data_IF_450586948617
#
_entry.id   IF_450586948617
#
_cell.length_a   1.000
_cell.length_b   1.000
_cell.length_c   1.000
_cell.angle_alpha   90.00
_cell.angle_beta   90.00
_cell.angle_gamma   90.00
#
_symmetry.space_group_name_H-M   'P 1'
#
loop_
_entity.id
_entity.type
_entity.pdbx_description
1 polymer ?
#
# COMPACT_ATOMS: atom_id res chain seq x y z
N UNK A 1 32.68 74.71 -51.77
CA UNK A 1 32.28 74.79 -50.32
C UNK A 1 31.48 74.03 -50.61
N UNK A 2 30.22 72.88 -49.71
CA UNK A 2 31.32 71.81 -49.10
C UNK A 2 29.80 70.79 -48.86
N UNK A 3 30.92 69.35 -48.96
CA UNK A 3 30.76 68.33 -48.70
C UNK A 3 29.26 67.95 -48.37
N UNK A 4 28.54 67.07 -49.13
CA UNK A 4 28.02 65.69 -48.79
C UNK A 4 28.54 65.04 -47.76
N UNK A 5 27.92 64.85 -46.22
CA UNK A 5 27.47 63.41 -45.64
C UNK A 5 26.82 62.60 -45.44
N UNK A 6 26.57 61.79 -46.22
CA UNK A 6 26.02 60.32 -46.15
C UNK A 6 26.65 59.67 -44.90
N UNK A 7 26.02 59.90 -43.53
CA UNK A 7 26.36 58.86 -42.68
C UNK A 7 25.50 57.50 -43.20
N UNK A 8 25.91 56.52 -43.43
CA UNK A 8 25.93 55.03 -43.81
C UNK A 8 26.20 54.60 -42.20
N UNK A 9 24.91 54.08 -41.92
CA UNK A 9 24.83 53.03 -40.11
C UNK A 9 24.75 52.25 -40.57
N UNK A 10 26.74 51.85 -40.64
CA UNK A 10 26.85 50.24 -40.63
C UNK A 10 26.36 49.72 -39.66
N UNK A 11 24.98 48.82 -39.91
CA UNK A 11 24.41 47.22 -39.14
C UNK A 11 25.77 46.34 -39.17
N UNK A 12 26.41 46.50 -38.03
CA UNK A 12 27.57 45.39 -37.86
C UNK A 12 27.08 44.47 -36.80
N UNK A 13 27.08 43.11 -36.80
CA UNK A 13 27.25 42.30 -35.84
C UNK A 13 26.12 41.36 -35.70
N UNK A 14 24.85 40.99 -36.38
CA UNK A 14 23.91 39.78 -36.19
C UNK A 14 24.12 38.41 -36.13
N UNK A 15 25.37 38.41 -36.18
CA UNK A 15 25.76 36.66 -36.19
C UNK A 15 26.00 35.92 -34.54
N UNK A 16 25.82 36.61 -33.78
CA UNK A 16 26.22 36.73 -32.25
C UNK A 16 24.87 35.74 -31.59
N UNK A 17 23.83 36.03 -32.79
CA UNK A 17 22.31 35.68 -31.93
C UNK A 17 22.60 34.24 -32.04
N UNK A 18 22.38 33.61 -33.26
CA UNK A 18 22.41 32.25 -33.52
C UNK A 18 23.16 31.11 -32.56
N UNK A 19 24.05 31.77 -32.13
CA UNK A 19 24.97 30.89 -31.10
C UNK A 19 24.02 30.73 -29.80
N UNK A 20 23.89 32.26 -29.76
CA UNK A 20 23.28 32.84 -28.17
C UNK A 20 21.43 31.46 -27.84
N UNK A 21 20.76 31.89 -28.97
CA UNK A 21 19.56 31.07 -29.12
C UNK A 21 19.96 29.53 -29.06
N UNK A 22 21.13 28.92 -29.61
CA UNK A 22 21.29 27.50 -29.81
C UNK A 22 21.68 27.13 -28.36
N UNK A 23 22.88 27.96 -27.93
CA UNK A 23 23.22 27.28 -26.54
C UNK A 23 21.79 27.48 -25.27
N UNK A 24 20.69 28.40 -25.58
CA UNK A 24 19.58 28.43 -24.77
C UNK A 24 18.78 27.46 -24.95
N UNK A 25 18.77 26.47 -25.92
CA UNK A 25 18.23 25.37 -26.49
C UNK A 25 18.27 24.15 -26.20
N UNK A 26 20.00 24.40 -26.15
CA UNK A 26 20.47 23.32 -25.56
C UNK A 26 20.28 22.99 -24.32
N UNK A 27 20.40 24.31 -23.28
CA UNK A 27 20.19 24.52 -21.50
C UNK A 27 18.88 24.09 -21.62
N UNK A 28 17.96 24.34 -22.36
CA UNK A 28 16.32 24.02 -22.09
C UNK A 28 16.32 22.53 -22.35
N UNK A 29 16.58 22.22 -23.05
CA UNK A 29 17.16 20.35 -23.56
C UNK A 29 17.47 19.79 -22.23
N UNK A 30 18.45 20.25 -21.98
CA UNK A 30 19.18 19.76 -20.61
C UNK A 30 18.75 19.62 -19.46
N UNK A 31 17.90 20.77 -19.31
CA UNK A 31 16.96 20.65 -18.00
C UNK A 31 15.59 19.54 -18.10
N UNK A 32 14.95 19.74 -19.53
CA UNK A 32 13.84 18.86 -19.87
C UNK A 32 14.52 17.22 -19.59
N UNK A 33 15.79 17.23 -19.63
CA UNK A 33 16.09 15.63 -19.60
C UNK A 33 16.33 15.51 -17.84
N UNK A 34 16.44 16.25 -17.81
CA UNK A 34 17.09 16.37 -15.52
C UNK A 34 15.55 15.93 -15.09
N UNK A 35 14.55 17.28 -15.84
CA UNK A 35 13.32 16.50 -15.05
C UNK A 35 12.20 15.29 -15.16
N UNK A 36 13.00 15.25 -16.84
CA UNK A 36 12.40 13.63 -16.93
C UNK A 36 12.71 12.34 -16.44
N UNK A 37 14.31 12.43 -16.05
CA UNK A 37 15.02 11.16 -15.13
C UNK A 37 14.26 11.47 -14.04
N UNK A 38 14.38 12.81 -12.88
CA UNK A 38 13.67 12.79 -11.91
C UNK A 38 12.40 12.42 -11.53
N UNK A 39 11.19 12.90 -12.85
CA UNK A 39 9.99 12.21 -12.77
C UNK A 39 9.76 10.33 -12.46
N UNK A 40 10.41 9.88 -13.65
CA UNK A 40 10.96 8.58 -14.00
C UNK A 40 11.27 8.17 -12.37
N UNK A 41 12.30 8.38 -12.01
CA UNK A 41 12.66 8.30 -10.35
C UNK A 41 11.64 8.16 -9.38
N UNK A 42 11.13 9.29 -9.37
CA UNK A 42 9.80 9.66 -8.60
C UNK A 42 8.75 9.13 -9.11
N UNK A 43 8.10 8.33 -9.89
CA UNK A 43 7.08 7.69 -10.18
C UNK A 43 7.35 5.98 -9.41
N UNK A 44 8.78 6.08 -9.93
CA UNK A 44 8.91 4.41 -9.58
C UNK A 44 9.51 4.20 -7.60
N UNK A 45 9.39 5.51 -6.92
CA UNK A 45 9.37 5.68 -5.79
C UNK A 45 7.82 5.76 -5.13
N UNK A 46 7.18 5.93 -5.97
CA UNK A 46 5.87 6.06 -5.32
C UNK A 46 5.28 4.52 -5.76
N UNK A 47 5.27 4.38 -6.97
CA UNK A 47 4.80 2.72 -7.03
C UNK A 47 5.49 1.87 -6.07
N UNK A 48 6.12 1.76 -5.54
CA UNK A 48 6.99 1.23 -4.92
C UNK A 48 6.60 1.41 -3.04
N UNK A 49 6.59 2.65 -3.03
CA UNK A 49 5.55 3.24 -1.53
C UNK A 49 3.95 2.91 -1.41
N UNK A 50 3.28 2.54 -2.91
CA UNK A 50 1.81 1.99 -2.80
C UNK A 50 1.93 0.77 -2.47
N UNK A 51 2.68 -0.12 -3.01
CA UNK A 51 2.33 -1.17 -3.03
C UNK A 51 3.27 -1.42 -1.31
N UNK A 52 4.19 -1.23 -0.95
CA UNK A 52 4.48 -1.16 0.63
C UNK A 52 3.14 -1.01 1.37
N UNK A 53 2.67 0.53 1.32
CA UNK A 53 1.01 0.88 2.01
C UNK A 53 0.10 -0.40 1.77
N UNK A 54 -0.33 -0.98 0.23
CA UNK A 54 -1.50 -1.97 0.37
C UNK A 54 -1.15 -2.92 1.07
N UNK A 55 0.57 -3.41 1.04
CA UNK A 55 0.36 -5.00 1.67
C UNK A 55 0.63 -4.73 3.24
N UNK A 56 0.59 -3.49 3.70
CA UNK A 56 1.01 -3.32 5.26
C UNK A 56 -0.80 -2.91 5.47
N UNK A 57 -1.53 -2.39 4.84
CA UNK A 57 -3.05 -2.42 5.15
C UNK A 57 -3.64 -3.76 5.02
N UNK A 58 -3.30 -4.81 4.04
CA UNK A 58 -3.32 -5.73 4.08
C UNK A 58 -3.45 -6.94 5.75
N UNK A 59 -1.92 -6.52 5.95
CA UNK A 59 -1.56 -7.27 7.15
C UNK A 59 -2.40 -6.58 8.02
N UNK A 60 -2.71 -5.16 8.42
CA UNK A 60 -3.37 -4.70 9.36
C UNK A 60 -4.83 -5.43 9.25
N UNK A 61 -5.44 -5.35 8.01
CA UNK A 61 -6.79 -5.65 8.04
C UNK A 61 -6.57 -7.69 8.59
N UNK A 62 -5.90 -8.28 8.45
CA UNK A 62 -5.34 -9.61 8.71
C UNK A 62 -5.90 -9.41 10.18
N UNK A 63 -4.72 -8.74 10.89
CA UNK A 63 -4.71 -8.87 12.31
C UNK A 63 -5.81 -8.22 13.05
N UNK A 64 -6.51 -6.82 12.91
CA UNK A 64 -7.68 -6.97 13.00
C UNK A 64 -8.92 -7.76 13.41
N UNK A 65 -9.13 -8.95 11.82
CA UNK A 65 -9.92 -9.71 12.09
C UNK A 65 -9.41 -11.16 13.14
N UNK A 66 -8.14 -11.04 13.17
CA UNK A 66 -7.96 -12.18 13.88
C UNK A 66 -8.04 -11.87 15.50
N UNK A 67 -7.71 -10.31 16.00
CA UNK A 67 -7.95 -9.69 17.28
C UNK A 67 -9.46 -9.75 17.17
N UNK A 68 -10.21 -9.48 16.45
CA UNK A 68 -11.89 -9.52 16.57
C UNK A 68 -12.28 -11.16 16.90
N UNK A 69 -12.22 -12.51 16.34
CA UNK A 69 -12.01 -13.83 16.31
C UNK A 69 -11.45 -13.86 17.79
N UNK A 70 -10.54 -13.55 18.54
CA UNK A 70 -10.08 -14.14 19.80
C UNK A 70 -11.07 -13.16 20.86
N UNK A 71 -10.94 -12.03 20.61
CA UNK A 71 -11.93 -11.43 21.63
C UNK A 71 -12.95 -12.02 21.74
N UNK A 72 -14.13 -12.60 20.70
CA UNK A 72 -14.93 -13.20 20.66
C UNK A 72 -14.76 -15.41 21.01
N UNK A 73 -13.77 -15.63 21.02
CA UNK A 73 -13.33 -16.69 21.96
C UNK A 73 -13.46 -16.34 23.47
N UNK A 74 -12.84 -15.36 23.84
CA UNK A 74 -12.19 -15.47 24.72
C UNK A 74 -13.61 -14.41 25.77
N UNK A 75 -14.64 -14.06 25.10
CA UNK A 75 -15.62 -13.89 25.74
C UNK A 75 -16.51 -15.27 25.67
N UNK A 76 -16.71 -16.21 24.90
CA UNK A 76 -17.39 -17.33 25.02
C UNK A 76 -16.65 -17.96 25.66
N UNK A 77 -15.34 -17.80 26.43
CA UNK A 77 -14.68 -18.54 27.20
C UNK A 77 -14.85 -18.65 28.41
N UNK A 78 -15.28 -17.48 28.48
CA UNK A 78 -15.90 -16.61 30.18
C UNK A 78 -17.03 -17.51 29.96
N UNK A 79 -18.31 -17.31 29.16
CA UNK A 79 -19.49 -17.49 29.29
C UNK A 79 -19.88 -18.87 30.48
N UNK A 80 -21.09 -19.14 30.44
CA UNK A 80 -21.60 -19.76 31.48
C UNK A 80 -21.65 -21.37 30.23
N UNK A 81 -22.21 -21.06 29.30
CA UNK A 81 -22.50 -21.95 28.52
C UNK A 81 -20.87 -22.59 27.72
N UNK A 82 -19.48 -22.30 27.72
CA UNK A 82 -18.47 -22.69 28.09
C UNK A 82 -18.29 -23.73 29.01
N UNK A 83 -18.02 -23.22 30.62
CA UNK A 83 -18.53 -24.11 31.59
C UNK A 83 -19.33 -25.10 31.71
N UNK A 84 -20.46 -25.12 30.78
CA UNK A 84 -21.15 -26.53 31.14
C UNK A 84 -21.05 -27.18 29.91
N UNK A 85 -20.39 -27.10 28.83
CA UNK A 85 -19.71 -27.59 28.09
C UNK A 85 -18.43 -28.29 28.25
N UNK A 86 -17.55 -27.48 28.89
CA UNK A 86 -16.37 -28.16 29.93
C UNK A 86 -16.79 -29.56 30.64
N UNK A 87 -17.99 -28.88 31.32
CA UNK A 87 -18.71 -29.83 32.55
C UNK A 87 -19.27 -31.32 31.77
N UNK A 88 -19.28 -31.18 30.53
CA UNK A 88 -20.07 -32.06 29.89
C UNK A 88 -18.81 -33.25 29.46
N UNK A 89 -17.87 -32.51 28.92
CA UNK A 89 -16.74 -32.98 28.22
C UNK A 89 -15.66 -33.57 28.63
N UNK A 90 -15.27 -32.84 30.31
CA UNK A 90 -14.13 -33.61 31.01
C UNK A 90 -14.82 -34.37 32.18
N UNK A 91 -16.00 -34.27 32.73
CA UNK A 91 -16.01 -34.51 33.55
C UNK A 91 -17.94 -35.50 33.67
N UNK A 92 -18.39 -36.05 32.71
CA UNK A 92 -19.78 -36.49 32.04
C UNK A 92 -20.83 -35.61 33.00
N UNK A 93 -21.01 -34.53 33.37
CA UNK A 93 -21.94 -34.16 33.84
C UNK A 93 -23.28 -33.73 32.76
N UNK A 94 -24.22 -34.20 33.24
CA UNK A 94 -25.68 -33.78 32.41
C UNK A 94 -26.63 -33.29 33.27
N UNK A 95 -27.56 -32.47 32.51
CA UNK A 95 -28.88 -31.77 33.67
C UNK A 95 -29.37 -32.20 34.16
N UNK A 96 -30.34 -32.52 34.80
CA UNK A 96 -31.30 -33.55 35.82
C UNK A 96 -32.55 -33.44 33.89
N UNK A 97 -32.84 -34.83 33.56
CA UNK A 97 -33.95 -35.02 32.97
C UNK A 97 -32.85 -35.69 31.47
N UNK A 98 -31.49 -34.80 30.98
CA UNK A 98 -30.76 -35.35 29.74
C UNK A 98 -30.98 -37.21 29.52
N UNK A 99 -31.02 -37.12 28.34
CA UNK A 99 -30.88 -39.40 28.21
C UNK A 99 -29.48 -39.02 28.00
N UNK A 100 -28.86 -40.12 28.69
CA UNK A 100 -27.54 -40.05 28.13
C UNK A 100 -27.25 -41.46 27.32
N UNK A 101 -26.60 -41.35 26.39
CA UNK A 101 -26.26 -42.62 25.05
C UNK A 101 -25.21 -43.19 25.52
N UNK A 102 -25.05 -44.86 25.98
CA UNK A 102 -24.00 -45.26 26.00
C UNK A 102 -23.16 -45.92 24.32
N UNK A 103 -22.59 -45.62 24.18
CA UNK A 103 -22.28 -45.56 23.02
C UNK A 103 -20.83 -47.39 23.32
N UNK A 104 -20.55 -47.41 24.33
CA UNK A 104 -20.04 -49.01 24.31
C UNK A 104 -20.98 -50.07 24.59
N UNK A 105 -22.03 -49.73 24.63
CA UNK A 105 -22.79 -50.93 24.73
C UNK A 105 -23.05 -51.20 22.64
N UNK A 106 -21.91 -51.61 22.13
CA UNK A 106 -21.74 -52.93 21.22
C UNK A 106 -22.62 -54.11 21.77
N UNK A 107 -23.99 -54.11 21.20
CA UNK A 107 -24.78 -55.61 21.65
C UNK A 107 -23.90 -56.48 21.28
N UNK A 108 -23.42 -57.57 22.40
CA UNK A 108 -22.77 -59.15 22.17
C UNK A 108 -24.37 -59.49 21.95
N UNK A 109 -24.08 -60.37 20.21
CA UNK A 109 -25.03 -61.27 20.34
C UNK A 109 -25.94 -61.48 19.81
N UNK A 110 -26.21 -61.62 18.16
CA UNK A 110 -27.14 -62.44 18.06
C UNK A 110 -26.28 -63.45 17.31
#
# INVERSE_FOLDING_TARGET
MGEQVKQSRKSTGKKRSGIAAFALLCAIAVLVCLTAISFVNNMKAKAELDAQYSALEDENRALKMEEELLRTMLDYSQSKEYLIQLARERYGFVRPGEIVFDINQTTPDE
#
